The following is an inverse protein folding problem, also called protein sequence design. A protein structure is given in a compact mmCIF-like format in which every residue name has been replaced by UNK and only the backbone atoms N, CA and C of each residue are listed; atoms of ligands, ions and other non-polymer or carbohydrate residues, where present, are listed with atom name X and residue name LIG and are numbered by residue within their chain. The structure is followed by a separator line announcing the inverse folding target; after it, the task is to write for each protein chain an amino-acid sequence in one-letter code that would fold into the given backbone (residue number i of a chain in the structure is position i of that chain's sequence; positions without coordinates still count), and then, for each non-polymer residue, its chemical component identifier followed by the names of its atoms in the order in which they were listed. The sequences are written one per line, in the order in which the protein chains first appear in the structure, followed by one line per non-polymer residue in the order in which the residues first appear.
data_IF_404923555760
#
_entry.id   IF_404923555760
#
_cell.length_a   1.000
_cell.length_b   1.000
_cell.length_c   1.000
_cell.angle_alpha   90.00
_cell.angle_beta   90.00
_cell.angle_gamma   90.00
#
_symmetry.space_group_name_H-M   'P 1'
#
loop_
_entity.id
_entity.type
_entity.pdbx_description
1 polymer ?
#
# COMPACT_ATOMS: atom_id res chain seq x y z
N UNK A 1 41.24 14.24 2.35
CA UNK A 1 40.57 15.07 3.64
C UNK A 1 39.20 15.29 2.89
N UNK A 2 38.27 15.03 4.17
CA UNK A 2 36.83 13.94 4.07
C UNK A 2 35.69 14.58 2.80
N UNK A 3 35.95 13.99 2.04
CA UNK A 3 34.37 14.24 1.23
C UNK A 3 33.32 14.68 1.70
N UNK A 4 32.78 15.78 1.31
CA UNK A 4 31.17 15.92 2.17
C UNK A 4 30.53 15.68 1.01
N UNK A 5 29.95 14.18 1.15
CA UNK A 5 28.54 13.62 0.91
C UNK A 5 27.45 14.61 1.56
N UNK A 6 27.14 15.37 1.34
CA UNK A 6 25.65 15.80 1.15
C UNK A 6 24.90 14.47 1.96
N UNK A 7 24.27 14.83 2.73
CA UNK A 7 23.67 13.40 2.97
C UNK A 7 21.89 14.12 2.15
N UNK A 8 21.89 14.06 0.86
CA UNK A 8 20.65 13.96 0.45
C UNK A 8 19.67 13.00 1.57
N UNK A 9 19.18 13.58 2.71
CA UNK A 9 18.04 12.11 2.84
C UNK A 9 16.71 12.79 1.70
N UNK A 10 16.96 11.97 0.32
CA UNK A 10 15.86 11.54 -0.10
C UNK A 10 15.17 10.65 0.85
N UNK A 11 13.95 10.72 0.97
CA UNK A 11 12.86 9.92 1.12
C UNK A 11 12.91 8.92 0.59
N UNK A 12 13.63 7.93 0.18
CA UNK A 12 13.35 6.77 -0.80
C UNK A 12 12.23 6.04 0.04
N UNK A 13 11.10 6.45 -0.61
CA UNK A 13 9.43 6.15 0.06
C UNK A 13 9.70 4.52 -0.53
N UNK A 14 9.88 3.42 0.32
CA UNK A 14 9.78 2.46 0.52
C UNK A 14 8.23 1.26 0.29
N UNK A 15 7.60 0.78 -1.11
CA UNK A 15 6.93 0.13 -0.79
C UNK A 15 6.26 -0.52 0.37
N UNK A 16 7.24 -1.12 0.72
CA UNK A 16 7.17 -2.14 1.57
C UNK A 16 6.43 -1.63 3.27
N UNK A 17 7.37 -1.00 3.11
CA UNK A 17 7.10 0.11 4.44
C UNK A 17 5.47 0.83 4.33
N UNK A 18 5.17 1.77 3.06
CA UNK A 18 3.90 2.36 2.81
C UNK A 18 2.48 1.32 2.95
N UNK A 19 2.87 -0.01 2.72
CA UNK A 19 1.47 -0.89 2.44
C UNK A 19 1.59 -1.81 4.08
N UNK A 20 3.00 -1.39 4.74
CA UNK A 20 3.09 -2.15 6.29
C UNK A 20 1.96 -0.50 7.16
N UNK A 21 2.33 0.22 6.78
CA UNK A 21 1.48 1.49 7.09
C UNK A 21 0.22 1.70 7.28
N UNK A 22 -0.77 1.20 5.88
CA UNK A 22 -1.96 0.84 6.06
C UNK A 22 -2.50 -0.53 6.74
N UNK A 23 -1.70 -1.45 6.84
CA UNK A 23 -1.93 -2.64 7.68
C UNK A 23 -2.29 -1.82 8.79
N UNK A 24 -1.28 -1.40 9.49
CA UNK A 24 -1.18 -0.79 10.61
C UNK A 24 -2.71 -0.02 10.80
N UNK A 25 -2.82 0.88 9.96
CA UNK A 25 -4.22 1.77 9.86
C UNK A 25 -5.49 0.55 10.01
N UNK A 26 -5.55 -0.65 9.46
CA UNK A 26 -6.70 -1.55 9.21
C UNK A 26 -6.74 -2.18 10.29
N UNK A 27 -5.69 -2.32 10.89
CA UNK A 27 -5.81 -3.04 12.34
C UNK A 27 -6.28 -2.01 13.63
N UNK A 28 -6.21 -0.77 13.73
CA UNK A 28 -6.58 -0.12 14.23
C UNK A 28 -8.20 0.99 14.32
N UNK A 29 -8.22 1.36 12.89
CA UNK A 29 -9.30 2.10 12.51
C UNK A 29 -9.53 1.70 11.22
N UNK A 30 -10.56 0.82 10.83
CA UNK A 30 -10.36 -0.07 9.74
C UNK A 30 -11.94 0.77 9.28
N UNK A 31 -11.44 1.26 8.21
CA UNK A 31 -12.68 1.75 7.21
C UNK A 31 -11.91 2.08 5.51
N UNK A 32 -13.52 1.06 4.91
CA UNK A 32 -13.02 0.56 3.34
C UNK A 32 -12.41 1.96 2.30
N UNK A 33 -13.64 2.95 2.37
CA UNK A 33 -12.89 4.09 1.29
C UNK A 33 -11.72 4.87 2.11
N UNK A 34 -11.04 5.07 2.85
CA UNK A 34 -9.70 5.42 3.97
C UNK A 34 -8.51 4.40 3.50
N UNK A 35 -9.20 3.14 3.68
CA UNK A 35 -8.33 2.60 2.49
C UNK A 35 -7.73 2.44 1.09
N UNK A 36 -9.02 2.24 0.24
CA UNK A 36 -8.74 2.36 -0.73
C UNK A 36 -8.03 3.20 -1.49
N UNK A 37 -8.13 5.02 -0.87
CA UNK A 37 -8.20 6.31 -0.81
C UNK A 37 -6.02 6.03 -0.60
N UNK A 38 -6.07 5.40 0.28
CA UNK A 38 -4.46 5.39 0.48
C UNK A 38 -3.86 4.25 -0.27
N UNK A 39 -4.19 3.41 -0.53
CA UNK A 39 -4.00 1.91 -1.61
C UNK A 39 -3.64 2.84 -3.45
N UNK A 40 -4.78 4.00 -3.64
CA UNK A 40 -4.95 4.79 -4.53
C UNK A 40 -3.30 5.13 -4.71
N UNK A 41 -3.41 6.06 -3.57
CA UNK A 41 -1.68 6.95 -3.56
C UNK A 41 -0.41 6.39 -3.36
N UNK A 42 -0.55 5.03 -3.10
CA UNK A 42 0.68 4.16 -2.82
C UNK A 42 1.04 3.55 -4.73
N UNK A 43 -0.28 3.02 -5.23
CA UNK A 43 -0.48 2.67 -6.61
C UNK A 43 0.28 4.13 -7.62
N UNK A 44 0.11 5.23 -7.33
CA UNK A 44 -0.02 6.13 -8.14
C UNK A 44 2.01 6.18 -8.18
N UNK A 45 1.94 6.01 -6.65
CA UNK A 45 3.25 6.16 -6.31
C UNK A 45 4.46 5.01 -7.34
N UNK A 46 4.26 3.73 -6.88
CA UNK A 46 4.90 3.01 -7.04
C UNK A 46 4.93 1.44 -8.07
N UNK A 47 3.52 1.76 -9.20
CA UNK A 47 2.92 1.09 -10.29
C UNK A 47 4.06 0.30 -10.87
N UNK A 48 5.01 0.58 -11.30
CA UNK A 48 6.49 0.04 -11.66
C UNK A 48 6.68 -0.98 -10.90
N UNK A 49 6.54 -0.77 -9.39
CA UNK A 49 7.19 -1.92 -8.75
C UNK A 49 6.38 -3.16 -8.04
N UNK A 50 5.22 -3.31 -8.63
CA UNK A 50 4.47 -4.44 -8.53
C UNK A 50 4.17 -5.10 -9.55
N UNK A 51 4.27 -6.72 -9.25
CA UNK A 51 4.41 -8.02 -9.59
C UNK A 51 2.78 -7.81 -10.69
N UNK A 52 2.28 -8.65 -11.67
CA UNK A 52 1.24 -8.35 -12.50
C UNK A 52 0.01 -9.29 -11.19
N UNK A 53 0.43 -9.86 -10.29
CA UNK A 53 -0.39 -10.57 -9.49
C UNK A 53 -0.67 -9.27 -8.15
N UNK A 54 0.74 -8.81 -8.35
CA UNK A 54 0.26 -7.74 -6.95
C UNK A 54 -0.62 -6.71 -7.52
N UNK A 55 0.04 -6.25 -8.75
CA UNK A 55 -1.04 -5.03 -9.56
C UNK A 55 -2.48 -5.91 -9.24
N UNK A 56 -3.08 -7.13 -9.27
CA UNK A 56 -4.44 -7.37 -9.43
C UNK A 56 -5.31 -7.20 -7.99
N UNK A 57 -4.19 -7.15 -7.27
CA UNK A 57 -4.53 -7.30 -5.75
C UNK A 57 -4.38 -5.90 -5.36
N UNK A 58 -3.83 -5.16 -5.40
CA UNK A 58 -3.46 -3.94 -4.92
C UNK A 58 -4.85 -3.07 -5.70
N UNK A 59 -5.15 -3.54 -6.58
CA UNK A 59 -6.51 -2.51 -7.73
C UNK A 59 -7.44 -3.15 -6.89
N UNK A 60 -7.67 -4.44 -6.78
CA UNK A 60 -8.90 -5.40 -5.54
C UNK A 60 -8.96 -4.31 -4.48
N UNK A 61 -8.18 -3.58 -3.41
CA UNK A 61 -8.30 -2.64 -2.40
C UNK A 61 -8.92 -1.67 -2.99
N UNK A 62 -7.98 -1.02 -3.95
CA UNK A 62 -8.14 0.40 -4.37
C UNK A 62 -10.32 0.34 -5.14
N UNK A 63 -10.61 -0.92 -5.79
CA UNK A 63 -11.68 -0.72 -5.61
C UNK A 63 -12.91 -0.88 -4.95
N UNK A 64 -12.81 -0.69 -3.74
CA UNK A 64 -13.00 -0.60 -2.43
C UNK A 64 -14.21 1.22 -2.26
N UNK A 65 -13.25 2.21 -2.87
CA UNK A 65 -13.91 2.99 -3.11
C UNK A 65 -15.38 3.24 -4.30
N UNK A 66 -15.48 2.07 -4.71
CA UNK A 66 -16.49 2.44 -6.28
C UNK A 66 -17.72 1.77 -5.18
N UNK A 67 -18.04 1.66 -4.31
CA UNK A 67 -19.16 1.12 -3.44
C UNK A 67 -18.89 -0.20 -2.75
N UNK A 68 -19.88 -0.10 -1.43
CA UNK A 68 -20.00 -1.61 -0.66
C UNK A 68 -19.89 -2.87 -1.32
N UNK A 69 -20.45 -2.89 -2.93
CA UNK A 69 -20.51 -4.08 -3.86
C UNK A 69 -19.12 -4.87 -3.48
N UNK A 70 -18.21 -3.68 -3.53
CA UNK A 70 -16.77 -4.40 -3.39
C UNK A 70 -16.00 -4.44 -2.17
N UNK A 71 -16.25 -3.92 -1.32
CA UNK A 71 -16.08 -4.03 -0.03
C UNK A 71 -15.67 -5.32 0.80
N UNK A 72 -14.07 -5.13 0.70
CA UNK A 72 -13.91 -6.48 1.17
C UNK A 72 -13.96 -6.37 2.69
N UNK A 73 -14.15 -7.48 3.76
CA UNK A 73 -14.00 -7.23 5.58
C UNK A 73 -12.67 -7.35 5.77
N UNK A 74 -12.22 -6.35 7.18
CA UNK A 74 -11.21 -6.09 7.77
C UNK A 74 -10.49 -7.40 7.28
N UNK A 75 -10.07 -8.64 7.84
CA UNK A 75 -9.64 -9.80 7.62
C UNK A 75 -9.31 -10.04 6.41
N UNK A 76 -9.93 -9.63 5.66
CA UNK A 76 -9.73 -10.15 3.92
C UNK A 76 -9.16 -8.88 3.51
N UNK A 77 -9.02 -7.92 4.02
CA UNK A 77 -8.11 -6.69 4.05
C UNK A 77 -6.81 -6.94 3.92
N UNK A 78 -6.43 -7.28 5.41
CA UNK A 78 -5.56 -7.92 6.05
C UNK A 78 -4.82 -8.91 5.52
N UNK A 79 -5.38 -10.13 4.83
CA UNK A 79 -4.84 -10.82 4.08
C UNK A 79 -4.30 -10.29 2.42
N UNK A 80 -4.71 -9.63 1.68
CA UNK A 80 -4.45 -8.88 0.92
C UNK A 80 -3.13 -7.96 1.38
N UNK A 81 -3.27 -7.07 1.96
CA UNK A 81 -2.19 -6.27 2.41
C UNK A 81 -0.43 -7.12 3.01
N UNK A 82 -0.88 -8.26 3.75
CA UNK A 82 0.25 -9.39 3.90
C UNK A 82 0.41 -10.06 2.50
N UNK A 83 0.03 -10.35 1.65
CA UNK A 83 0.42 -10.72 0.12
C UNK A 83 1.41 -9.45 -0.48
N UNK A 84 0.40 -8.85 -0.11
CA UNK A 84 1.25 -7.70 -0.85
C UNK A 84 3.03 -7.26 -0.33
N UNK A 85 2.67 -7.14 0.41
CA UNK A 85 3.90 -7.11 1.63
C UNK A 85 5.15 -8.20 1.31
N UNK A 86 4.69 -9.14 1.33
CA UNK A 86 5.37 -10.35 1.05
C UNK A 86 6.04 -10.71 0.08
N UNK A 87 5.26 -10.18 -1.44
CA UNK A 87 5.62 -9.99 -2.53
C UNK A 87 6.52 -9.33 -3.07
N UNK A 88 6.58 -8.06 -1.86
CA UNK A 88 7.59 -6.78 -2.86
C UNK A 88 8.85 -7.43 -1.23
#
# INVERSE_FOLDING_TARGET
MFNNTKISVCFMLDLKVQLKKVKSFVETNYDPDDVASKCMQIYNQFSFEFSEISHDEIMRLIAMDMGDEFDLGKDETLKVLEFLIDQT
#
